data_IF_401135976524
#
_entry.id   IF_401135976524
#
_cell.length_a   1.000
_cell.length_b   1.000
_cell.length_c   1.000
_cell.angle_alpha   90.00
_cell.angle_beta   90.00
_cell.angle_gamma   90.00
#
_symmetry.space_group_name_H-M   'P 1'
#
loop_
_entity.id
_entity.type
_entity.pdbx_description
1 polymer ?
#
# COMPACT_ATOMS: atom_id res chain seq x y z
N UNK A 1 -18.14 -2.10 8.05
CA UNK A 1 -18.20 -1.34 9.65
C UNK A 1 -17.02 -1.02 10.08
N UNK A 2 -16.17 -0.30 10.02
CA UNK A 2 -14.88 0.57 10.25
C UNK A 2 -14.31 -0.07 11.47
N UNK A 3 -13.10 -0.85 11.78
CA UNK A 3 -12.63 -1.32 12.90
C UNK A 3 -11.63 -0.51 13.28
N UNK A 4 -11.67 0.55 13.97
CA UNK A 4 -10.38 0.94 14.35
C UNK A 4 -9.58 0.04 15.46
N UNK A 5 -8.71 -1.02 14.46
CA UNK A 5 -7.70 -1.58 15.46
C UNK A 5 -6.55 -0.99 15.41
N UNK A 6 -5.88 -0.69 16.47
CA UNK A 6 -4.32 -0.50 17.09
C UNK A 6 -4.08 -1.38 16.14
N UNK A 7 -3.72 -2.12 14.82
CA UNK A 7 -2.73 -2.69 13.70
C UNK A 7 -1.97 -2.05 13.44
N UNK A 8 -0.77 -2.45 12.66
CA UNK A 8 0.35 -2.19 11.61
C UNK A 8 -0.30 -2.61 10.44
N UNK A 9 -0.10 -1.83 9.61
CA UNK A 9 0.14 -2.48 8.05
C UNK A 9 1.39 -2.11 7.82
N UNK A 10 1.75 -3.64 6.97
CA UNK A 10 3.24 -3.55 6.27
C UNK A 10 2.89 -3.22 5.26
N UNK A 11 3.54 -2.25 4.46
CA UNK A 11 3.55 -2.15 2.73
C UNK A 11 4.89 -2.16 2.23
N UNK A 12 5.08 -3.51 1.36
CA UNK A 12 6.62 -3.35 1.24
C UNK A 12 6.80 -2.51 0.15
N UNK A 13 7.94 -1.85 -0.16
CA UNK A 13 8.69 -0.94 -0.83
C UNK A 13 8.76 -1.69 -2.25
N UNK A 14 9.08 -2.91 -2.35
CA UNK A 14 8.64 -3.45 -4.15
C UNK A 14 7.71 -2.95 -4.85
N UNK A 15 6.49 -3.04 -3.62
CA UNK A 15 5.19 -3.45 -4.29
C UNK A 15 5.08 -1.85 -4.65
N UNK A 16 5.74 -0.35 -4.23
CA UNK A 16 5.55 0.85 -4.07
C UNK A 16 5.71 1.29 -5.47
N UNK A 17 4.72 1.93 -6.72
CA UNK A 17 5.47 2.23 -7.93
C UNK A 17 6.63 3.56 -7.66
N UNK A 18 7.39 3.31 -8.16
CA UNK A 18 8.32 3.99 -8.08
C UNK A 18 9.31 4.46 -6.29
N UNK A 19 9.12 3.33 -5.72
CA UNK A 19 9.43 3.38 -4.51
C UNK A 19 8.90 4.67 -3.53
N UNK A 20 7.70 5.16 -3.69
CA UNK A 20 7.08 6.42 -2.97
C UNK A 20 6.91 6.12 -2.16
N UNK A 21 7.56 5.56 -0.96
CA UNK A 21 7.12 5.41 0.38
C UNK A 21 7.50 6.74 1.35
N UNK A 22 8.02 7.70 1.31
CA UNK A 22 7.99 8.83 1.56
C UNK A 22 6.54 9.76 1.71
N UNK A 23 5.56 9.47 0.70
CA UNK A 23 4.24 9.82 0.69
C UNK A 23 3.56 9.42 1.72
N UNK A 24 3.89 7.93 1.73
CA UNK A 24 2.78 6.87 3.02
C UNK A 24 3.72 7.75 3.96
N UNK A 25 4.43 8.05 4.32
CA UNK A 25 5.04 8.81 5.62
C UNK A 25 4.15 10.60 5.73
N UNK A 26 4.21 11.00 4.85
CA UNK A 26 3.20 12.25 5.11
C UNK A 26 2.19 12.36 5.56
N UNK A 27 1.63 10.92 4.36
CA UNK A 27 0.01 10.70 4.40
C UNK A 27 -0.41 10.30 5.84
N UNK A 28 0.60 9.46 6.49
CA UNK A 28 0.53 9.13 8.41
C UNK A 28 0.69 10.03 9.16
N UNK A 29 1.96 10.40 8.97
CA UNK A 29 1.90 11.89 9.62
C UNK A 29 1.12 13.01 9.94
N UNK A 30 0.45 13.10 8.86
CA UNK A 30 -0.92 14.16 8.10
C UNK A 30 -1.74 14.13 9.14
N UNK A 31 -2.49 13.24 9.58
CA UNK A 31 -3.40 12.45 10.44
C UNK A 31 -3.55 12.35 12.03
N UNK A 32 -2.13 13.14 12.25
CA UNK A 32 -1.82 13.77 13.83
C UNK A 32 -1.47 14.73 13.72
N UNK A 33 -1.77 15.39 14.69
CA UNK A 33 -1.25 17.22 15.60
C UNK A 33 0.19 16.66 15.95
N UNK A 34 1.11 17.55 15.18
CA UNK A 34 2.40 17.76 15.94
C UNK A 34 2.53 17.61 17.62
N UNK A 35 3.54 17.57 18.00
CA UNK A 35 5.16 17.20 18.01
C UNK A 35 5.32 15.88 17.48
N UNK A 36 6.01 15.40 16.60
CA UNK A 36 6.60 13.89 16.52
C UNK A 36 8.51 14.04 16.73
N UNK A 37 8.18 12.05 17.54
CA UNK A 37 9.48 11.96 17.88
C UNK A 37 10.32 11.43 16.70
N UNK A 38 10.95 11.72 15.93
CA UNK A 38 11.95 11.08 14.56
C UNK A 38 13.19 10.58 15.07
N UNK A 39 13.61 9.08 15.01
CA UNK A 39 14.90 8.44 15.08
C UNK A 39 14.95 7.75 13.87
N UNK A 40 15.97 7.88 13.33
CA UNK A 40 17.03 7.02 12.43
C UNK A 40 17.99 6.11 12.98
N UNK A 41 17.49 4.85 12.71
CA UNK A 41 18.47 4.08 13.32
C UNK A 41 19.09 2.67 12.28
N UNK A 42 20.26 2.87 12.98
CA UNK A 42 21.24 1.46 11.72
C UNK A 42 22.35 0.81 12.58
N UNK A 43 21.68 -0.41 12.19
CA UNK A 43 22.46 -1.63 12.33
C UNK A 43 23.04 -2.98 11.33
N UNK A 44 24.36 -3.19 11.89
CA UNK A 44 25.15 -3.87 10.81
C UNK A 44 24.40 -5.14 10.59
N UNK A 45 24.09 -5.83 9.15
CA UNK A 45 23.09 -7.02 9.00
C UNK A 45 23.13 -8.29 9.41
N UNK A 46 24.88 -8.20 9.96
CA UNK A 46 25.25 -9.70 10.45
C UNK A 46 24.67 -10.14 11.97
N UNK A 47 24.11 -8.90 12.51
CA UNK A 47 23.61 -8.94 13.98
C UNK A 47 22.06 -9.48 14.19
N UNK A 48 21.92 -10.12 15.22
CA UNK A 48 20.37 -10.74 15.21
C UNK A 48 19.73 -10.36 14.43
N UNK A 49 18.63 -11.89 14.10
CA UNK A 49 17.14 -11.86 13.43
C UNK A 49 15.78 -11.64 14.39
N UNK A 50 16.29 -10.77 14.98
CA UNK A 50 14.76 -9.86 15.62
C UNK A 50 15.12 -8.89 14.90
N UNK A 51 14.08 -8.02 14.27
CA UNK A 51 14.02 -6.65 14.02
C UNK A 51 13.18 -5.74 14.76
N UNK A 52 12.40 -6.14 15.43
CA UNK A 52 11.54 -5.38 16.67
C UNK A 52 12.70 -4.99 17.72
N UNK A 53 13.44 -5.36 17.79
CA UNK A 53 14.56 -5.04 19.31
C UNK A 53 15.42 -3.77 18.74
N UNK A 54 15.62 -2.87 19.24
CA UNK A 54 15.96 -1.46 19.04
C UNK A 54 17.12 -1.36 20.00
N UNK A 55 17.50 -1.70 20.58
CA UNK A 55 18.21 -1.88 22.17
C UNK A 55 19.83 -1.35 21.88
N UNK A 56 20.03 -3.07 20.48
CA UNK A 56 21.39 -2.45 20.08
C UNK A 56 22.14 -1.68 18.86
N UNK A 57 20.68 -0.93 18.35
CA UNK A 57 20.76 0.18 16.96
C UNK A 57 21.32 0.99 17.31
N UNK A 58 22.54 1.46 16.43
CA UNK A 58 22.81 3.02 16.59
C UNK A 58 22.19 3.68 16.46
N UNK A 59 21.68 4.92 16.69
CA UNK A 59 20.69 6.35 16.49
C UNK A 59 22.27 7.28 15.98
N UNK A 60 21.32 7.12 14.49
CA UNK A 60 21.87 8.22 13.42
C UNK A 60 21.60 9.24 13.90
N UNK A 61 20.24 9.51 13.83
CA UNK A 61 19.91 11.04 14.08
C UNK A 61 18.49 10.67 15.39
N UNK A 62 17.91 11.72 15.87
CA UNK A 62 17.00 11.91 16.60
C UNK A 62 16.77 13.57 16.84
N UNK A 63 15.70 13.53 16.50
CA UNK A 63 15.17 15.09 16.65
C UNK A 63 13.39 14.62 17.15
N UNK A 64 12.71 16.71 17.31
CA UNK A 64 11.41 16.27 17.58
C UNK A 64 11.13 17.40 16.65
N UNK A 65 10.39 16.63 15.90
CA UNK A 65 9.66 17.64 15.04
C UNK A 65 8.33 18.74 15.63
N UNK A 66 8.24 19.74 14.93
CA UNK A 66 7.12 20.58 15.64
C UNK A 66 6.36 20.84 14.40
N UNK A 67 6.61 20.60 12.99
CA UNK A 67 6.16 21.44 11.79
C UNK A 67 6.22 20.58 10.95
N UNK A 68 5.36 20.78 9.54
CA UNK A 68 5.55 20.12 8.69
C UNK A 68 6.68 20.59 7.50
N UNK A 69 7.03 21.48 7.83
CA UNK A 69 8.66 22.43 6.61
C UNK A 69 9.58 21.73 7.33
N UNK A 70 10.30 20.82 8.99
CA UNK A 70 11.01 20.17 9.33
C UNK A 70 11.07 18.76 8.94
N UNK A 71 9.83 17.63 8.37
CA UNK A 71 9.73 16.73 8.04
C UNK A 71 9.64 16.88 6.43
N UNK A 72 9.36 17.31 5.79
CA UNK A 72 9.65 18.11 4.34
C UNK A 72 10.89 17.92 3.87
N UNK A 73 11.70 18.81 4.76
CA UNK A 73 13.36 18.94 4.64
C UNK A 73 13.98 17.46 5.01
N UNK A 74 13.43 17.04 6.20
CA UNK A 74 14.34 15.89 6.31
C UNK A 74 13.79 14.52 5.43
N UNK A 75 12.65 14.55 5.01
CA UNK A 75 12.50 13.69 4.11
C UNK A 75 13.20 13.79 2.70
N UNK A 76 13.45 14.67 1.89
CA UNK A 76 13.85 15.34 1.06
C UNK A 76 15.32 14.42 0.89
N UNK A 77 16.54 15.05 2.19
CA UNK A 77 17.65 14.06 1.98
C UNK A 77 18.28 13.27 2.64
N UNK A 78 16.46 12.05 2.86
CA UNK A 78 16.91 10.84 3.69
C UNK A 78 16.61 9.67 2.66
N UNK A 79 17.77 8.83 2.42
CA UNK A 79 18.21 7.89 1.79
C UNK A 79 18.00 6.52 2.73
N UNK A 80 16.85 5.40 2.52
CA UNK A 80 17.13 4.06 2.33
C UNK A 80 17.02 3.40 1.52
N UNK A 81 18.23 3.22 0.94
CA UNK A 81 18.21 2.23 0.12
C UNK A 81 17.30 0.30 0.21
N UNK A 82 16.85 -0.33 -0.72
CA UNK A 82 15.81 -1.09 -0.59
C UNK A 82 16.90 -2.70 -0.77
N UNK A 83 16.52 -3.37 0.05
CA UNK A 83 17.27 -4.52 0.11
C UNK A 83 18.03 -5.55 -0.81
N UNK A 84 17.43 -5.26 -2.12
CA UNK A 84 17.92 -5.86 -3.15
C UNK A 84 19.27 -5.56 -3.58
N UNK A 85 19.63 -4.70 -3.28
CA UNK A 85 20.72 -3.72 -3.79
C UNK A 85 21.88 -4.52 -2.55
N UNK A 86 22.59 -5.32 -2.32
CA UNK A 86 23.66 -5.99 -1.40
C UNK A 86 23.78 -5.24 -0.54
N UNK A 87 23.11 -4.68 -0.02
CA UNK A 87 23.26 -3.51 1.41
C UNK A 87 23.94 -4.35 2.81
N UNK A 88 24.95 -3.65 3.06
CA UNK A 88 25.68 -4.54 4.12
C UNK A 88 25.45 -3.82 5.50
N UNK A 89 23.99 -2.78 5.83
CA UNK A 89 23.41 -2.72 6.63
C UNK A 89 21.82 -2.09 6.77
N UNK A 90 21.32 -2.92 7.69
CA UNK A 90 20.07 -2.54 8.19
C UNK A 90 19.73 -0.87 8.24
N UNK A 91 19.02 -0.35 7.86
CA UNK A 91 18.25 0.79 8.45
C UNK A 91 16.58 1.28 8.93
N UNK A 92 16.66 1.64 10.46
CA UNK A 92 15.31 1.85 10.35
C UNK A 92 14.75 3.21 10.48
N UNK A 93 13.83 4.03 9.97
CA UNK A 93 13.24 5.03 10.15
C UNK A 93 11.86 5.01 11.35
N UNK A 94 12.07 5.41 12.43
CA UNK A 94 11.23 5.50 13.84
C UNK A 94 10.45 6.91 13.87
N UNK A 95 9.11 7.05 13.56
CA UNK A 95 8.21 7.98 13.82
C UNK A 95 7.45 7.91 14.82
N UNK A 96 7.38 8.39 15.65
CA UNK A 96 6.31 8.41 17.12
C UNK A 96 5.65 9.44 17.30
N UNK A 97 4.64 9.44 17.99
CA UNK A 97 3.54 10.53 18.59
C UNK A 97 3.12 10.10 20.29
N UNK A 98 3.75 11.27 20.92
CA UNK A 98 3.48 10.94 22.19
C UNK A 98 3.96 9.36 22.89
N UNK A 99 5.17 9.15 22.67
CA UNK A 99 5.72 7.38 23.00
C UNK A 99 5.54 6.05 21.95
N UNK A 100 4.52 6.66 21.37
CA UNK A 100 3.87 5.58 20.52
C UNK A 100 4.42 5.65 18.95
N UNK A 101 4.83 4.43 18.34
CA UNK A 101 4.94 4.61 16.96
C UNK A 101 3.76 4.38 16.10
N UNK A 102 3.84 5.94 15.06
CA UNK A 102 2.62 5.62 13.90
C UNK A 102 3.59 5.46 12.66
N UNK A 103 4.59 5.51 12.24
CA UNK A 103 5.48 4.70 10.87
C UNK A 103 6.30 4.31 11.51
N UNK A 104 6.89 3.30 10.45
CA UNK A 104 8.55 2.47 10.69
C UNK A 104 8.79 2.36 9.21
N UNK A 105 9.88 2.73 8.78
CA UNK A 105 10.60 2.31 7.21
C UNK A 105 11.44 1.73 7.62
N UNK A 106 11.75 0.76 6.88
CA UNK A 106 13.06 -0.54 7.24
C UNK A 106 13.09 -0.18 5.53
N UNK A 107 14.65 -1.00 5.09
CA UNK A 107 14.91 -1.23 3.79
C UNK A 107 14.16 -1.91 2.73
N UNK A 108 12.86 -2.69 2.93
CA UNK A 108 11.62 -3.35 2.74
C UNK A 108 10.59 -2.77 3.25
N UNK A 109 10.08 -2.36 3.99
CA UNK A 109 8.58 -2.12 4.09
C UNK A 109 8.72 -0.97 4.75
N UNK A 110 7.27 -0.16 4.77
CA UNK A 110 6.92 0.85 5.21
C UNK A 110 5.70 0.38 6.17
N UNK A 111 5.64 0.77 7.64
CA UNK A 111 4.86 -0.14 8.43
C UNK A 111 4.00 1.08 8.77
N UNK A 112 2.62 1.32 8.92
CA UNK A 112 1.68 2.43 9.61
C UNK A 112 1.07 2.01 10.56
N UNK A 113 0.34 2.72 11.86
CA UNK A 113 -0.10 2.21 12.60
C UNK A 113 -1.59 2.90 12.53
N UNK A 114 -2.42 2.31 12.91
CA UNK A 114 -3.67 2.79 13.38
C UNK A 114 -4.60 3.00 11.90
N UNK A 115 -4.38 1.80 11.13
CA UNK A 115 -5.24 1.50 10.17
C UNK A 115 -6.54 1.24 10.08
N UNK A 116 -7.54 1.88 9.72
CA UNK A 116 -8.68 0.88 9.45
C UNK A 116 -8.72 0.10 8.83
N UNK A 117 -10.01 -0.79 8.99
CA UNK A 117 -9.98 -2.01 8.41
C UNK A 117 -11.59 -2.11 8.07
N UNK A 118 -11.90 -2.97 6.61
CA UNK A 118 -12.79 -3.29 6.56
C UNK A 118 -12.93 -5.46 6.28
N UNK A 119 -14.28 -5.57 6.48
CA UNK A 119 -13.75 -7.43 5.96
C UNK A 119 -14.91 -7.03 4.28
N UNK A 120 -13.67 -8.30 3.40
CA UNK A 120 -14.80 -8.40 2.07
C UNK A 120 -15.65 -8.97 2.46
N UNK A 121 -17.07 -8.48 1.84
CA UNK A 121 -18.13 -9.01 1.96
C UNK A 121 -17.98 -10.39 1.02
N UNK A 122 -19.05 -11.94 1.44
CA UNK A 122 -19.57 -12.87 1.49
C UNK A 122 -19.67 -13.20 0.17
N UNK A 123 -20.44 -11.80 -0.34
CA UNK A 123 -21.27 -12.20 -2.23
C UNK A 123 -20.67 -10.86 -2.90
N UNK A 124 -20.58 -11.76 -4.23
CA UNK A 124 -20.17 -10.74 -5.31
C UNK A 124 -17.76 -11.11 -5.29
N UNK A 125 -17.79 -10.35 -5.83
CA UNK A 125 -16.51 -10.13 -6.12
C UNK A 125 -15.11 -9.29 -5.24
N UNK A 126 -14.11 -9.95 -4.93
CA UNK A 126 -13.43 -9.09 -4.34
C UNK A 126 -13.24 -7.77 -4.46
N UNK A 127 -13.46 -7.37 -6.10
CA UNK A 127 -13.32 -6.27 -6.60
C UNK A 127 -14.25 -5.26 -6.25
N UNK A 128 -15.69 -6.14 -6.87
CA UNK A 128 -16.76 -4.76 -6.61
C UNK A 128 -16.74 -4.76 -5.17
N UNK A 129 -16.60 -5.64 -4.10
CA UNK A 129 -16.97 -4.97 -2.92
C UNK A 129 -15.75 -4.16 -2.57
N UNK A 130 -14.50 -4.08 -2.96
CA UNK A 130 -13.17 -3.19 -2.46
C UNK A 130 -13.94 -2.26 -2.77
N UNK A 131 -14.26 -1.81 -4.80
CA UNK A 131 -14.75 -0.70 -5.40
C UNK A 131 -16.48 -0.30 -4.17
N UNK A 132 -16.89 -0.97 -4.26
CA UNK A 132 -18.57 -0.49 -3.62
C UNK A 132 -17.85 -0.25 -1.72
N UNK A 133 -16.93 -0.24 -1.05
CA UNK A 133 -16.51 -0.14 0.12
C UNK A 133 -15.66 1.32 -0.25
N UNK A 134 -15.06 1.12 -0.77
CA UNK A 134 -14.29 2.90 -1.21
C UNK A 134 -14.77 4.22 -1.50
N UNK A 135 -15.48 3.86 -3.00
CA UNK A 135 -16.16 4.56 -3.73
C UNK A 135 -17.44 5.62 -3.26
N UNK A 136 -18.25 4.65 -2.13
CA UNK A 136 -19.11 5.59 -1.78
C UNK A 136 -18.68 7.08 -0.83
N UNK A 137 -17.40 7.03 -0.32
CA UNK A 137 -16.79 7.93 0.60
C UNK A 137 -15.84 8.49 -0.04
N UNK A 138 -15.39 8.51 -1.61
CA UNK A 138 -14.38 8.57 -2.27
C UNK A 138 -14.60 10.16 -3.00
N UNK A 139 -13.85 11.24 -2.48
CA UNK A 139 -13.53 12.18 -3.62
C UNK A 139 -12.88 12.49 -4.87
N UNK A 140 -13.53 12.35 -6.51
CA UNK A 140 -12.94 12.68 -7.12
C UNK A 140 -12.16 13.89 -7.91
N UNK A 141 -10.86 13.15 -8.49
CA UNK A 141 -10.81 11.71 -9.50
C UNK A 141 -9.92 10.91 -7.99
N UNK A 142 -10.35 9.90 -8.51
CA UNK A 142 -10.08 8.78 -7.60
C UNK A 142 -9.00 7.79 -8.67
N UNK A 143 -7.16 7.91 -8.23
CA UNK A 143 -6.24 7.35 -9.05
C UNK A 143 -6.59 6.18 -8.30
N UNK A 144 -6.21 4.66 -9.53
CA UNK A 144 -6.58 3.69 -8.91
C UNK A 144 -4.67 2.74 -9.28
N UNK A 145 -4.15 2.00 -8.42
CA UNK A 145 -2.66 1.22 -8.78
C UNK A 145 -2.95 0.13 -8.95
N UNK A 146 -3.11 -0.40 -9.44
CA UNK A 146 -3.22 -2.15 -10.09
C UNK A 146 -1.70 -3.10 -10.23
N UNK A 147 -1.41 -4.00 -9.65
CA UNK A 147 -0.19 -4.68 -9.65
C UNK A 147 -1.16 -6.41 -9.78
N UNK A 148 -0.25 -6.86 -10.74
CA UNK A 148 -0.01 -7.98 -11.21
C UNK A 148 0.70 -9.21 -11.28
N UNK A 149 1.63 -8.52 -10.45
CA UNK A 149 3.27 -9.30 -10.41
C UNK A 149 3.70 -10.81 -10.29
N UNK A 150 2.73 -11.77 -10.07
CA UNK A 150 2.84 -13.30 -9.89
C UNK A 150 2.56 -13.60 -11.54
N UNK A 151 1.80 -12.33 -12.36
CA UNK A 151 1.37 -12.77 -13.44
C UNK A 151 1.92 -12.10 -14.36
N UNK A 152 2.33 -11.27 -14.52
CA UNK A 152 2.94 -10.46 -15.30
C UNK A 152 4.70 -10.50 -14.78
N UNK A 153 5.58 -10.14 -16.22
CA UNK A 153 6.54 -9.61 -15.96
C UNK A 153 7.00 -8.30 -14.99
N UNK A 154 7.30 -8.08 -14.42
CA UNK A 154 7.98 -7.02 -13.27
C UNK A 154 7.34 -5.57 -13.78
N UNK A 155 8.37 -5.24 -15.20
CA UNK A 155 8.32 -3.82 -15.71
C UNK A 155 7.10 -3.70 -16.14
N UNK A 156 5.79 -4.87 -16.44
CA UNK A 156 4.95 -4.40 -17.25
C UNK A 156 3.42 -4.38 -15.64
N UNK A 157 4.15 -4.54 -14.46
CA UNK A 157 3.00 -5.39 -13.79
C UNK A 157 2.51 -4.25 -12.92
N UNK A 158 2.62 -3.16 -13.15
CA UNK A 158 2.05 -1.86 -12.16
C UNK A 158 1.20 -1.51 -13.51
N UNK A 159 -0.56 -1.17 -13.36
CA UNK A 159 -1.11 -0.35 -14.11
C UNK A 159 -1.52 0.97 -12.99
N UNK A 160 -1.87 1.69 -13.44
CA UNK A 160 -2.27 3.34 -12.86
C UNK A 160 -3.39 3.76 -14.03
N UNK A 161 -4.72 4.25 -13.22
CA UNK A 161 -5.53 4.30 -13.74
C UNK A 161 -6.53 5.68 -12.90
N UNK A 162 -7.48 6.38 -13.71
CA UNK A 162 -8.01 7.35 -12.98
C UNK A 162 -9.83 7.27 -13.25
N UNK A 163 -10.22 7.49 -12.09
CA UNK A 163 -11.61 7.14 -11.97
C UNK A 163 -11.67 8.46 -11.93
N UNK A 164 -13.26 9.06 -13.02
CA UNK A 164 -13.85 10.41 -12.89
C UNK A 164 -15.20 10.08 -12.33
N UNK A 165 -15.70 9.16 -11.84
CA UNK A 165 -16.97 9.28 -11.42
C UNK A 165 -16.89 7.43 -11.01
N UNK A 166 -18.27 6.62 -10.72
CA UNK A 166 -18.37 5.59 -9.83
C UNK A 166 -18.31 4.45 -11.13
N UNK A 167 -18.26 4.71 -12.11
CA UNK A 167 -18.31 3.72 -13.31
C UNK A 167 -16.88 2.97 -13.33
N UNK A 168 -16.16 2.62 -12.27
CA UNK A 168 -15.09 1.57 -11.97
C UNK A 168 -15.10 0.78 -13.47
N UNK A 169 -15.62 -0.13 -13.66
CA UNK A 169 -15.92 -1.58 -13.94
C UNK A 169 -15.46 -0.72 -15.76
N UNK A 170 -15.99 0.19 -16.06
CA UNK A 170 -15.76 0.63 -17.57
C UNK A 170 -14.03 1.26 -17.70
N UNK A 171 -13.34 1.84 -16.51
CA UNK A 171 -12.23 2.36 -16.49
C UNK A 171 -11.39 1.11 -16.30
N UNK A 172 -11.64 0.08 -15.54
CA UNK A 172 -11.06 -0.77 -15.70
C UNK A 172 -10.77 -1.64 -16.53
N UNK A 173 -12.06 -2.50 -17.22
CA UNK A 173 -12.05 -2.73 -18.62
C UNK A 173 -11.20 -2.54 -19.81
N UNK A 174 -11.46 -1.22 -19.62
CA UNK A 174 -10.21 0.05 -20.87
C UNK A 174 -8.41 -0.07 -20.41
N UNK A 175 -8.58 -0.66 -19.03
CA UNK A 175 -7.14 -0.16 -18.65
C UNK A 175 -6.39 -2.04 -18.50
N UNK A 176 -7.25 -2.81 -18.34
CA UNK A 176 -6.86 -4.61 -18.19
C UNK A 176 -7.19 -5.41 -18.58
N UNK A 177 -8.26 -5.28 -19.32
CA UNK A 177 -8.82 -6.59 -19.84
C UNK A 177 -7.99 -7.16 -21.17
N UNK A 178 -6.97 -5.96 -21.91
CA UNK A 178 -5.77 -6.22 -22.64
C UNK A 178 -4.71 -6.99 -22.30
N UNK A 179 -4.50 -7.20 -20.94
CA UNK A 179 -3.70 -8.12 -20.37
C UNK A 179 -3.67 -9.72 -20.44
N UNK A 180 -5.22 -9.28 -20.40
CA UNK A 180 -5.55 -11.39 -20.76
C UNK A 180 -4.75 -11.79 -22.15
N UNK A 181 -4.41 -10.76 -22.83
CA UNK A 181 -4.11 -11.65 -24.00
C UNK A 181 -2.62 -11.68 -24.45
N UNK A 182 -1.91 -11.11 -23.24
CA UNK A 182 -0.54 -11.51 -23.22
C UNK A 182 -0.38 -12.49 -23.33
N UNK A 183 1.12 -12.94 -23.37
CA UNK A 183 1.82 -14.14 -23.77
C UNK A 183 1.86 -15.01 -22.45
N UNK A 184 2.32 -14.49 -21.51
CA UNK A 184 2.46 -15.27 -20.13
C UNK A 184 1.06 -15.89 -19.72
N UNK A 185 -0.19 -15.24 -19.98
CA UNK A 185 -1.19 -15.69 -19.99
C UNK A 185 -2.10 -16.48 -21.01
N UNK A 186 -1.66 -16.50 -21.84
CA UNK A 186 -2.20 -17.15 -22.72
C UNK A 186 -1.53 -18.50 -23.18
N UNK A 187 -0.17 -18.69 -22.72
CA UNK A 187 0.52 -19.67 -22.84
C UNK A 187 1.24 -20.40 -22.11
N UNK A 188 0.82 -20.44 -20.31
CA UNK A 188 1.12 -20.66 -19.48
C UNK A 188 0.55 -22.01 -19.06
N UNK A 189 0.38 -22.82 -18.15
CA UNK A 189 0.44 -24.30 -17.99
C UNK A 189 -0.79 -24.15 -17.36
N UNK A 190 -1.41 -22.99 -16.63
CA UNK A 190 -3.08 -22.45 -16.49
C UNK A 190 -4.19 -21.82 -17.72
N UNK A 191 -2.91 -21.99 -19.28
CA UNK A 191 -4.00 -21.33 -20.26
C UNK A 191 -5.63 -22.63 -19.77
N UNK A 192 -6.59 -21.82 -20.06
CA UNK A 192 -8.04 -22.41 -20.22
C UNK A 192 -8.20 -22.62 -21.58
N UNK A 193 -8.23 -24.47 -21.95
CA UNK A 193 -7.88 -24.50 -23.41
C UNK A 193 -9.56 -23.83 -24.18
N UNK A 194 -9.92 -23.01 -23.61
CA UNK A 194 -10.97 -22.30 -24.05
C UNK A 194 -11.51 -20.84 -24.23
N UNK A 195 -10.43 -19.72 -24.54
CA UNK A 195 -10.89 -18.43 -24.16
C UNK A 195 -12.02 -18.13 -24.99
N UNK A 196 -13.48 -17.70 -24.27
CA UNK A 196 -14.12 -16.95 -25.15
C UNK A 196 -13.58 -15.77 -25.78
N UNK A 197 -14.73 -15.70 -27.02
CA UNK A 197 -14.41 -14.30 -28.16
C UNK A 197 -14.63 -13.03 -27.45
N UNK A 198 -15.21 -12.82 -26.62
CA UNK A 198 -15.34 -11.64 -25.79
C UNK A 198 -14.79 -11.74 -24.13
N UNK A 199 -13.50 -10.84 -23.59
CA UNK A 199 -13.03 -11.33 -22.54
C UNK A 199 -13.95 -10.46 -21.80
N UNK A 200 -13.97 -10.41 -20.52
CA UNK A 200 -15.04 -9.77 -19.60
C UNK A 200 -14.09 -9.75 -17.88
N UNK A 201 -14.48 -8.60 -17.02
CA UNK A 201 -13.89 -8.44 -16.03
C UNK A 201 -14.00 -9.63 -15.12
N UNK A 202 -14.87 -10.67 -15.06
CA UNK A 202 -14.64 -11.13 -14.54
C UNK A 202 -13.33 -12.86 -15.35
N UNK A 203 -13.54 -12.80 -16.31
CA UNK A 203 -12.36 -13.55 -16.72
C UNK A 203 -10.94 -12.79 -16.14
N UNK A 204 -11.10 -11.60 -16.27
CA UNK A 204 -9.99 -11.01 -15.57
C UNK A 204 -9.80 -11.30 -14.29
N UNK A 205 -10.65 -11.26 -13.13
CA UNK A 205 -10.30 -11.46 -11.82
C UNK A 205 -10.13 -13.48 -11.52
N UNK A 206 -10.42 -14.08 -12.53
CA UNK A 206 -10.19 -15.24 -12.27
C UNK A 206 -8.64 -15.77 -12.78
N UNK A 207 -8.12 -15.02 -13.34
CA UNK A 207 -6.69 -14.99 -14.22
C UNK A 207 -6.00 -14.32 -13.48
N UNK A 208 -6.27 -12.91 -12.78
CA UNK A 208 -5.63 -12.12 -11.86
C UNK A 208 -5.50 -11.95 -10.63
N UNK A 209 -6.11 -13.33 -10.02
CA UNK A 209 -6.40 -13.41 -8.62
C UNK A 209 -5.52 -12.60 -7.51
N UNK A 210 -6.06 -11.94 -6.64
CA UNK A 210 -5.57 -10.95 -5.90
C UNK A 210 -5.06 -12.18 -4.39
N UNK A 211 -5.43 -13.63 -4.78
CA UNK A 211 -4.78 -14.29 -3.41
C UNK A 211 -3.13 -14.36 -3.71
N UNK A 212 -3.21 -14.44 -4.99
CA UNK A 212 -1.67 -14.67 -4.88
C UNK A 212 -0.87 -13.38 -4.54
N UNK A 213 0.51 -13.76 -3.61
CA UNK A 213 1.41 -12.84 -3.47
C UNK A 213 1.35 -12.00 -4.08
N UNK A 214 2.20 -10.47 -4.32
CA UNK A 214 2.22 -9.24 -4.64
C UNK A 214 1.18 -8.94 -5.41
N UNK A 215 -0.08 -9.58 -5.76
CA UNK A 215 -0.74 -8.68 -6.28
C UNK A 215 -2.05 -8.10 -4.93
N UNK A 216 -1.81 -6.41 -5.61
CA UNK A 216 -2.51 -5.82 -5.02
C UNK A 216 -3.53 -4.78 -5.85
N UNK A 217 -4.51 -4.43 -5.02
CA UNK A 217 -5.29 -2.48 -5.65
C UNK A 217 -5.16 -1.82 -4.25
N UNK A 218 -4.72 -0.76 -4.97
CA UNK A 218 -5.11 0.69 -4.03
C UNK A 218 -5.38 1.91 -4.89
N UNK A 219 -6.20 2.60 -3.98
CA UNK A 219 -7.19 3.51 -4.22
C UNK A 219 -6.18 4.98 -3.61
N UNK A 220 -6.15 6.30 -4.35
CA UNK A 220 -6.20 7.45 -3.66
C UNK A 220 -7.22 8.15 -4.26
N UNK A 221 -8.13 8.83 -3.24
CA UNK A 221 -8.99 9.69 -3.65
C UNK A 221 -8.57 11.32 -3.87
N UNK A 222 -8.75 12.19 -4.54
CA UNK A 222 -8.83 13.93 -4.22
C UNK A 222 -8.42 13.98 -2.72
N UNK A 223 -9.13 13.67 -1.85
CA UNK A 223 -8.70 14.45 -0.66
C UNK A 223 -7.23 13.52 0.00
N UNK A 224 -6.65 12.47 -0.45
CA UNK A 224 -5.30 11.67 0.32
C UNK A 224 -6.35 10.49 1.40
N UNK A 225 -7.46 10.14 0.66
CA UNK A 225 -8.13 9.09 1.11
C UNK A 225 -7.68 7.65 0.08
N UNK A 226 -7.36 6.43 1.27
CA UNK A 226 -7.01 5.45 0.19
C UNK A 226 -7.36 4.10 0.89
N UNK A 227 -7.60 3.92 -0.14
CA UNK A 227 -8.03 2.37 0.26
C UNK A 227 -6.91 1.08 -0.81
N UNK A 228 -6.69 0.09 0.06
CA UNK A 228 -5.88 -0.96 -0.36
C UNK A 228 -6.26 -2.56 0.13
N UNK A 229 -6.20 -2.88 -1.11
CA UNK A 229 -6.45 -5.11 -0.81
C UNK A 229 -5.46 -5.62 -1.53
N UNK A 230 -5.03 -6.49 -0.70
CA UNK A 230 -3.94 -7.31 -0.69
C UNK A 230 -3.68 -8.28 0.58
N UNK A 231 -3.38 -9.79 -0.44
CA UNK A 231 -3.82 -10.67 0.65
C UNK A 231 -2.68 -10.90 1.72
N UNK A 232 -1.73 -10.36 1.54
CA UNK A 232 -0.44 -10.77 2.46
C UNK A 232 -0.23 -9.02 3.14
N UNK A 233 -0.40 -7.95 2.59
CA UNK A 233 0.00 -7.20 3.69
C UNK A 233 -1.41 -6.50 4.68
N UNK A 234 -2.61 -6.70 3.94
CA UNK A 234 -3.84 -6.35 4.79
C UNK A 234 -4.95 -7.89 5.10
N UNK A 235 -4.38 -8.80 5.06
CA UNK A 235 -4.36 -10.09 5.50
C UNK A 235 -5.85 -10.60 4.61
N UNK A 236 -5.93 -9.66 3.62
CA UNK A 236 -7.40 -10.05 2.71
C UNK A 236 -8.36 -9.29 3.08
N UNK A 237 -8.23 -7.99 3.83
CA UNK A 237 -8.86 -7.43 4.26
C UNK A 237 -8.74 -5.60 3.41
N UNK A 238 -9.82 -4.86 3.70
CA UNK A 238 -9.85 -3.72 2.66
C UNK A 238 -9.26 -2.82 4.06
N UNK A 239 -8.11 -2.15 3.68
CA UNK A 239 -7.54 -1.34 4.56
C UNK A 239 -7.69 0.12 3.69
N UNK A 240 -8.10 0.72 4.99
CA UNK A 240 -8.32 2.18 4.86
C UNK A 240 -7.13 3.16 5.73
N UNK A 241 -6.45 3.97 5.18
CA UNK A 241 -6.16 5.16 5.67
C UNK A 241 -5.63 6.43 4.89
N UNK A 242 -5.00 7.63 5.57
CA UNK A 242 -4.92 9.20 5.13
C UNK A 242 -6.26 9.22 5.94
N UNK A 243 -6.86 10.35 5.15
CA UNK A 243 -7.96 11.66 5.53
C UNK A 243 -9.08 10.42 5.52
N UNK A 244 -9.31 9.61 6.82
CA UNK A 244 -10.55 8.42 6.77
C UNK A 244 -11.68 9.03 7.71
N UNK A 245 -11.23 10.43 7.90
CA UNK A 245 -12.30 11.36 9.20
C UNK A 245 -12.91 12.85 8.73
N UNK A 246 -13.84 12.10 8.18
CA UNK A 246 -14.09 13.61 7.79
C UNK A 246 -16.40 13.04 8.33
N UNK A 247 -16.37 12.00 8.93
CA UNK A 247 -17.90 12.15 9.29
C UNK A 247 -17.49 10.94 10.55
N UNK A 248 -18.12 11.72 11.44
CA UNK A 248 -18.30 11.66 13.02
C UNK A 248 -17.69 10.61 13.58
N UNK A 249 -16.65 11.53 14.85
CA UNK A 249 -16.42 11.99 15.89
C UNK A 249 -17.84 11.66 16.71
N UNK A 250 -18.70 11.16 17.18
CA UNK A 250 -19.50 11.36 18.01
C UNK A 250 -18.89 11.19 19.27
N UNK A 251 -18.37 12.28 20.53
CA UNK A 251 -18.07 12.48 21.88
C UNK A 251 -18.58 11.67 22.65
#
# INVERSE_FOLDING_TARGET
MLLERGEWIDVFRELLPRDDWQDLIRLQVSQHAYPFEVKLLERPLKQNLHIDDFSDWTVRSHMIMTDDSQLERFLEHLVIEQQEMATKVEVTLIIQKQGQGIVRVTNDCVSMYGVAYEELDDVGTEYENFFDAVLPNASFPVEVVFCGRDVLDNDDSIHVMTLHDSNWQAVLEEHVLHLLNRKEVTSGLFSKDARPARQTLEDFMSEFSLLMPYNFIVTRDATNRFGMLDHFCTNGKIAHFGKVNDGNIIH
#
